data_IF_769670169527
#
_entry.id   IF_769670169527
#
_cell.length_a   1.000
_cell.length_b   1.000
_cell.length_c   1.000
_cell.angle_alpha   90.00
_cell.angle_beta   90.00
_cell.angle_gamma   90.00
#
_symmetry.space_group_name_H-M   'P 1'
#
loop_
_entity.id
_entity.type
_entity.pdbx_description
1 polymer ?
#
# COMPACT_ATOMS: atom_id res chain seq x y z
N UNK A 1 53.29 -68.58 15.02
CA UNK A 1 51.49 -68.72 14.02
C UNK A 1 51.40 -67.81 13.76
N UNK A 2 51.05 -68.04 12.30
CA UNK A 2 50.71 -67.18 10.96
C UNK A 2 49.23 -66.14 11.50
N UNK A 3 48.95 -65.35 10.69
CA UNK A 3 49.84 -64.35 9.53
C UNK A 3 48.51 -62.83 9.82
N UNK A 4 49.70 -61.76 9.30
CA UNK A 4 48.98 -60.42 8.63
C UNK A 4 47.93 -60.20 8.46
N UNK A 5 47.28 -59.20 8.73
CA UNK A 5 47.33 -58.25 8.11
C UNK A 5 47.83 -56.65 8.26
N UNK A 6 48.52 -55.98 7.54
CA UNK A 6 48.88 -54.87 8.16
C UNK A 6 48.79 -53.70 6.74
N UNK A 7 47.93 -52.44 7.11
CA UNK A 7 48.24 -51.22 6.41
C UNK A 7 48.39 -50.21 7.09
N UNK A 8 49.62 -49.44 6.72
CA UNK A 8 50.35 -47.96 7.12
C UNK A 8 49.96 -47.09 6.97
N UNK A 9 48.62 -46.00 7.31
CA UNK A 9 49.58 -44.49 7.28
C UNK A 9 50.41 -43.49 6.18
N UNK A 10 49.42 -43.04 5.92
CA UNK A 10 49.73 -41.20 4.89
C UNK A 10 49.03 -40.54 5.26
N UNK A 11 50.05 -39.68 6.80
CA UNK A 11 49.96 -38.37 6.88
C UNK A 11 49.37 -36.68 6.14
N UNK A 12 48.62 -35.83 5.88
CA UNK A 12 49.69 -34.40 5.93
C UNK A 12 48.24 -33.94 6.10
N UNK A 13 47.85 -33.16 7.19
CA UNK A 13 47.50 -31.36 6.99
C UNK A 13 46.48 -30.83 6.30
N UNK A 14 45.28 -30.23 6.89
CA UNK A 14 44.91 -29.58 7.26
C UNK A 14 44.80 -28.29 6.93
N UNK A 15 43.22 -27.45 6.39
CA UNK A 15 42.56 -26.58 6.89
C UNK A 15 40.88 -26.67 6.31
N UNK A 16 39.75 -26.58 7.05
CA UNK A 16 38.54 -26.46 6.91
C UNK A 16 38.19 -25.53 7.45
N UNK A 17 38.19 -24.28 6.54
CA UNK A 17 36.80 -23.41 6.87
C UNK A 17 35.52 -22.97 6.30
N UNK A 18 34.66 -23.30 7.33
CA UNK A 18 32.90 -22.66 7.36
C UNK A 18 32.03 -23.33 6.04
N UNK A 19 31.44 -24.44 6.46
CA UNK A 19 29.96 -24.63 6.32
C UNK A 19 29.12 -23.29 5.65
N UNK A 20 28.85 -23.73 4.26
CA UNK A 20 27.43 -23.66 4.00
C UNK A 20 26.09 -22.58 4.05
N UNK A 21 25.80 -21.80 2.89
CA UNK A 21 24.97 -21.40 2.42
C UNK A 21 24.60 -22.43 1.33
N UNK A 22 22.83 -22.65 1.50
CA UNK A 22 22.11 -23.42 0.92
C UNK A 22 21.50 -22.98 -0.29
N UNK A 23 21.89 -22.70 -1.75
CA UNK A 23 21.04 -22.51 -2.51
C UNK A 23 20.80 -23.85 -3.31
N UNK A 24 19.29 -24.15 -3.40
CA UNK A 24 19.06 -25.53 -4.17
C UNK A 24 18.97 -25.09 -5.73
N UNK A 25 19.84 -25.75 -6.44
CA UNK A 25 19.79 -25.79 -7.33
C UNK A 25 19.62 -27.05 -8.02
N UNK A 26 18.50 -27.60 -7.93
CA UNK A 26 18.10 -28.41 -8.72
C UNK A 26 17.19 -28.60 -10.03
N UNK A 27 17.72 -28.13 -11.07
CA UNK A 27 17.19 -28.76 -12.43
C UNK A 27 18.22 -29.68 -13.62
N UNK A 28 17.53 -30.67 -13.73
CA UNK A 28 17.71 -31.34 -14.40
C UNK A 28 18.68 -31.30 -15.78
N UNK A 29 19.90 -32.04 -16.14
CA UNK A 29 21.11 -31.96 -17.21
C UNK A 29 19.38 -32.57 -18.06
N UNK A 30 19.77 -31.95 -19.00
CA UNK A 30 18.98 -32.18 -20.48
C UNK A 30 20.13 -31.90 -21.19
N UNK A 31 20.98 -32.63 -22.01
CA UNK A 31 21.92 -32.39 -22.61
C UNK A 31 21.10 -31.87 -24.19
N UNK A 32 21.36 -30.85 -24.40
CA UNK A 32 21.06 -29.63 -25.42
C UNK A 32 22.42 -30.11 -26.62
N UNK A 33 21.66 -31.02 -27.26
CA UNK A 33 22.82 -31.16 -28.95
C UNK A 33 22.99 -29.78 -29.54
N UNK A 34 23.78 -29.10 -29.58
CA UNK A 34 24.27 -27.65 -30.11
C UNK A 34 24.49 -28.18 -31.80
N UNK A 35 23.25 -27.99 -32.39
CA UNK A 35 23.47 -28.07 -33.79
C UNK A 35 23.57 -26.80 -33.99
N UNK A 36 24.50 -26.70 -34.63
CA UNK A 36 25.50 -25.26 -34.88
C UNK A 36 24.69 -24.86 -36.33
N UNK A 37 23.67 -24.53 -36.41
CA UNK A 37 22.67 -23.58 -37.86
C UNK A 37 22.62 -22.44 -37.98
N UNK A 38 23.32 -21.67 -38.39
CA UNK A 38 23.33 -20.07 -39.17
C UNK A 38 23.35 -19.13 -38.39
N UNK A 39 24.66 -18.39 -39.06
CA UNK A 39 24.19 -16.36 -38.34
C UNK A 39 23.16 -15.96 -36.96
N UNK A 40 24.45 -15.13 -36.86
CA UNK A 40 23.55 -14.40 -35.81
C UNK A 40 23.01 -12.93 -36.86
N UNK A 41 21.48 -13.46 -36.77
CA UNK A 41 20.68 -12.77 -37.14
C UNK A 41 21.10 -10.94 -36.57
N UNK A 42 21.46 -10.36 -37.43
CA UNK A 42 21.52 -8.81 -37.13
C UNK A 42 20.27 -8.47 -36.59
N UNK A 43 20.19 -7.06 -35.56
CA UNK A 43 18.84 -6.52 -35.33
C UNK A 43 18.31 -6.21 -36.46
N UNK A 44 17.20 -6.72 -36.39
CA UNK A 44 15.91 -6.70 -37.40
C UNK A 44 15.57 -5.34 -37.28
N UNK A 45 15.97 -4.60 -38.47
CA UNK A 45 15.24 -3.30 -38.47
C UNK A 45 13.76 -2.76 -38.13
N UNK A 46 13.53 -2.87 -37.01
CA UNK A 46 12.41 -2.53 -36.78
C UNK A 46 11.52 -1.22 -37.08
N UNK A 47 10.58 -1.34 -37.84
CA UNK A 47 10.07 -0.39 -39.17
C UNK A 47 9.74 0.67 -38.36
N UNK A 48 9.72 2.37 -38.60
CA UNK A 48 9.76 3.32 -37.74
C UNK A 48 8.01 3.15 -37.86
N UNK A 49 7.02 2.93 -37.89
CA UNK A 49 5.73 1.82 -37.71
C UNK A 49 5.72 1.78 -36.30
N UNK A 50 6.65 0.28 -36.31
CA UNK A 50 6.86 -0.46 -35.10
C UNK A 50 7.32 0.35 -33.87
N UNK A 51 8.51 1.11 -34.17
CA UNK A 51 8.93 1.88 -33.10
C UNK A 51 7.79 2.45 -32.76
N UNK A 52 7.04 3.69 -33.53
CA UNK A 52 5.89 4.30 -33.07
C UNK A 52 4.86 3.62 -32.06
N UNK A 53 4.70 2.32 -32.51
CA UNK A 53 3.57 1.67 -31.93
C UNK A 53 4.40 1.25 -30.25
N UNK A 54 5.48 0.53 -30.52
CA UNK A 54 6.36 0.29 -29.12
C UNK A 54 6.31 1.92 -27.96
N UNK A 55 6.77 2.94 -28.90
CA UNK A 55 6.76 4.37 -27.98
C UNK A 55 5.21 4.56 -27.59
N UNK A 56 3.92 4.15 -28.09
CA UNK A 56 2.47 4.66 -27.84
C UNK A 56 1.97 3.56 -26.76
N UNK A 57 2.50 2.36 -26.63
CA UNK A 57 2.23 1.52 -26.12
C UNK A 57 3.17 1.34 -24.53
N UNK A 58 4.70 2.29 -24.34
CA UNK A 58 5.19 2.30 -23.53
C UNK A 58 4.78 3.52 -22.34
N UNK A 59 4.65 4.13 -23.58
CA UNK A 59 3.41 6.01 -23.19
C UNK A 59 2.24 5.53 -22.04
N UNK A 60 1.61 4.65 -22.77
CA UNK A 60 0.11 4.05 -22.23
C UNK A 60 0.38 3.18 -21.22
N UNK A 61 1.21 2.83 -21.05
CA UNK A 61 1.65 2.01 -19.69
C UNK A 61 1.81 2.87 -18.63
N UNK A 62 3.21 4.07 -19.08
CA UNK A 62 3.46 4.57 -17.87
C UNK A 62 2.53 5.93 -17.78
N UNK A 63 1.43 5.79 -18.15
CA UNK A 63 0.08 6.96 -17.95
C UNK A 63 -0.59 5.88 -17.12
N UNK A 64 -1.30 4.78 -17.20
CA UNK A 64 -1.85 3.80 -16.29
C UNK A 64 -1.39 3.67 -15.12
N UNK A 65 0.32 3.47 -15.13
CA UNK A 65 0.65 3.26 -13.57
C UNK A 65 1.02 5.29 -13.04
N UNK A 66 0.71 5.94 -13.98
CA UNK A 66 0.64 7.19 -12.89
C UNK A 66 -0.64 7.41 -12.41
N UNK A 67 -1.66 6.88 -13.15
CA UNK A 67 -3.14 7.19 -12.88
C UNK A 67 -3.44 6.14 -11.95
N UNK A 68 -2.57 5.07 -11.76
CA UNK A 68 -2.91 4.18 -10.48
C UNK A 68 -2.00 4.50 -8.91
N UNK A 69 -1.57 5.82 -9.33
CA UNK A 69 -0.41 6.10 -7.65
C UNK A 69 -2.04 6.82 -7.07
N UNK A 70 -2.78 7.22 -7.87
CA UNK A 70 -4.49 7.99 -7.66
C UNK A 70 -4.90 7.39 -6.42
N UNK A 71 -4.94 6.10 -6.27
CA UNK A 71 -5.12 5.30 -5.09
C UNK A 71 -4.35 5.42 -3.81
N UNK A 72 -3.65 5.10 -4.07
CA UNK A 72 -2.20 4.87 -3.16
C UNK A 72 -2.03 6.83 -2.52
N UNK A 73 -2.09 7.60 -2.91
CA UNK A 73 -1.49 8.95 -3.18
C UNK A 73 -2.87 10.20 -3.43
N UNK A 74 -4.20 9.55 -2.58
CA UNK A 74 -5.35 10.23 -3.17
C UNK A 74 -5.35 11.76 -1.91
N UNK A 75 -4.36 11.74 -1.54
CA UNK A 75 -4.25 13.42 -0.73
C UNK A 75 -3.27 14.44 -1.53
N UNK A 76 -2.94 13.82 -2.65
CA UNK A 76 -1.98 14.80 -3.75
C UNK A 76 -3.14 15.44 -4.55
N UNK A 77 -4.41 14.85 -5.29
CA UNK A 77 -5.48 15.20 -5.73
C UNK A 77 -5.87 16.47 -4.87
N UNK A 78 -6.34 17.68 -5.71
CA UNK A 78 -7.35 18.68 -5.19
C UNK A 78 -8.68 18.39 -5.29
N UNK A 79 -8.91 19.46 -4.61
CA UNK A 79 -10.96 19.17 -4.47
C UNK A 79 -10.95 19.07 -5.37
N UNK A 80 -12.34 17.79 -6.06
CA UNK A 80 -13.02 18.40 -7.61
C UNK A 80 -13.58 19.33 -8.01
N UNK A 81 -14.08 20.20 -6.92
CA UNK A 81 -14.63 21.45 -7.19
C UNK A 81 -14.21 22.72 -7.30
N UNK A 82 -14.20 23.35 -9.19
CA UNK A 82 -13.07 24.19 -9.01
C UNK A 82 -13.57 25.39 -8.51
N UNK A 83 -14.44 26.03 -7.92
CA UNK A 83 -14.43 27.02 -6.96
C UNK A 83 -13.62 26.93 -6.09
N UNK A 84 -13.45 25.96 -5.25
CA UNK A 84 -12.32 26.12 -4.17
C UNK A 84 -10.67 25.75 -4.39
N UNK A 85 -10.55 25.83 -5.99
CA UNK A 85 -9.28 25.18 -6.41
C UNK A 85 -8.25 26.59 -6.60
N UNK A 86 -7.01 26.95 -6.51
CA UNK A 86 -6.15 27.36 -7.12
C UNK A 86 -4.65 26.99 -6.95
N UNK A 87 -4.80 26.73 -8.14
CA UNK A 87 -3.28 26.39 -8.48
C UNK A 87 -1.95 26.99 -7.93
N UNK A 88 -1.48 27.90 -7.81
CA UNK A 88 -0.66 28.71 -6.54
C UNK A 88 -0.84 27.85 -5.73
N UNK A 89 -2.09 28.16 -4.66
CA UNK A 89 -1.93 27.11 -3.95
C UNK A 89 -1.68 25.49 -3.85
N UNK A 90 -2.27 25.20 -4.91
CA UNK A 90 -2.12 23.41 -4.79
C UNK A 90 -0.33 23.25 -5.26
N UNK A 91 -0.01 24.00 -5.52
CA UNK A 91 1.44 23.77 -6.05
C UNK A 91 2.02 23.96 -4.32
N UNK A 92 2.22 24.99 -3.95
CA UNK A 92 2.58 25.22 -2.72
C UNK A 92 2.52 23.99 -2.20
N UNK A 93 0.95 23.48 -1.58
CA UNK A 93 1.12 22.27 -0.82
C UNK A 93 1.81 21.71 -1.13
N UNK A 94 1.48 20.95 -2.43
CA UNK A 94 2.85 19.84 -2.30
C UNK A 94 3.52 20.33 -2.28
N UNK A 95 4.59 21.29 -2.80
CA UNK A 95 5.94 21.21 -2.27
C UNK A 95 5.82 21.00 -0.85
N UNK A 96 5.12 21.50 0.21
CA UNK A 96 5.21 21.23 1.58
C UNK A 96 5.04 20.26 2.16
N UNK A 97 4.04 19.11 1.03
CA UNK A 97 4.27 17.82 1.71
C UNK A 97 5.02 17.12 0.77
N UNK A 98 5.52 16.69 0.05
CA UNK A 98 7.00 16.75 -0.17
C UNK A 98 8.07 16.78 0.31
N UNK A 99 8.41 17.86 0.79
CA UNK A 99 9.43 18.45 2.05
C UNK A 99 8.78 17.88 3.17
N UNK A 100 7.59 17.25 4.09
CA UNK A 100 7.14 17.14 4.77
C UNK A 100 7.80 15.35 5.08
N UNK A 101 7.55 14.75 3.71
CA UNK A 101 8.18 13.04 3.02
C UNK A 101 9.29 12.68 2.89
N UNK A 102 10.07 14.12 2.54
CA UNK A 102 11.25 13.83 2.70
C UNK A 102 11.82 13.78 3.70
N UNK A 103 11.49 14.27 5.42
CA UNK A 103 11.77 14.38 6.70
C UNK A 103 11.13 12.76 7.48
N UNK A 104 9.83 12.44 6.89
CA UNK A 104 8.97 11.14 7.55
C UNK A 104 8.54 10.64 6.51
N UNK A 105 8.59 8.82 6.89
CA UNK A 105 8.44 8.12 5.52
C UNK A 105 7.18 7.82 5.98
N UNK A 106 6.00 8.44 4.55
CA UNK A 106 4.81 8.19 4.94
C UNK A 106 4.20 6.86 3.40
N UNK A 107 4.70 5.52 3.80
CA UNK A 107 4.16 4.41 2.76
C UNK A 107 2.56 4.21 2.34
N UNK A 108 2.80 3.89 1.21
CA UNK A 108 1.43 4.01 0.82
C UNK A 108 0.71 2.88 1.48
N UNK A 109 -0.46 3.39 1.71
CA UNK A 109 -1.52 2.20 2.73
C UNK A 109 -2.85 2.44 2.02
N UNK A 110 -3.79 1.68 1.83
CA UNK A 110 -5.12 1.69 1.67
C UNK A 110 -6.66 1.98 2.76
N UNK A 111 -7.66 1.91 2.46
CA UNK A 111 -8.93 1.70 3.31
C UNK A 111 -9.17 -0.01 3.76
N UNK A 112 -8.51 -0.17 4.78
CA UNK A 112 -8.51 -1.58 5.04
C UNK A 112 -7.40 -2.11 6.07
N UNK A 113 -6.17 -1.45 5.54
CA UNK A 113 -4.92 -1.60 5.88
C UNK A 113 -4.51 -1.37 7.31
N UNK A 114 -3.50 -2.54 7.88
CA UNK A 114 -3.49 -2.16 8.74
C UNK A 114 -2.36 -1.65 9.21
N UNK A 115 -2.07 -0.36 9.94
CA UNK A 115 -1.40 0.04 9.92
C UNK A 115 -0.95 0.91 11.41
N UNK A 116 0.72 0.74 11.66
CA UNK A 116 0.95 1.42 13.27
C UNK A 116 1.49 2.60 12.92
N UNK A 117 0.85 3.75 13.84
CA UNK A 117 1.69 5.49 13.75
C UNK A 117 1.88 5.20 15.30
N UNK A 118 3.38 6.18 15.41
CA UNK A 118 3.96 6.50 16.13
C UNK A 118 3.97 8.06 16.15
N UNK A 119 3.31 8.34 17.53
CA UNK A 119 2.96 10.20 17.32
C UNK A 119 3.91 10.26 18.82
N UNK A 120 4.39 11.64 18.71
CA UNK A 120 5.08 12.23 19.98
C UNK A 120 4.05 12.36 20.99
N UNK A 121 3.59 12.59 22.01
CA UNK A 121 2.59 12.91 22.94
C UNK A 121 3.77 13.22 24.08
N UNK A 122 3.41 14.89 24.83
CA UNK A 122 4.48 15.08 26.02
C UNK A 122 3.63 14.89 26.66
N UNK A 123 3.01 13.93 26.97
CA UNK A 123 2.18 13.69 28.60
C UNK A 123 2.06 12.06 28.47
N UNK A 124 2.80 11.48 27.76
CA UNK A 124 2.41 9.40 27.41
C UNK A 124 3.69 9.58 27.66
N UNK A 125 3.94 8.21 28.70
CA UNK A 125 5.16 7.81 29.29
C UNK A 125 6.17 7.42 28.34
N UNK A 126 7.47 7.99 28.14
CA UNK A 126 8.51 7.97 27.10
C UNK A 126 8.35 9.11 25.99
N UNK A 127 7.40 10.14 25.92
CA UNK A 127 7.11 11.21 25.47
C UNK A 127 6.38 10.91 23.47
N UNK A 128 6.26 9.45 23.47
CA UNK A 128 6.03 8.76 22.39
C UNK A 128 5.10 7.83 22.63
N UNK A 129 3.75 7.88 21.82
CA UNK A 129 2.72 6.69 22.00
C UNK A 129 2.46 6.07 20.09
N UNK A 130 2.17 4.79 20.26
CA UNK A 130 1.66 4.27 19.28
C UNK A 130 0.84 3.28 19.00
N UNK A 131 -0.09 3.95 18.31
CA UNK A 131 -1.41 3.19 18.03
C UNK A 131 -0.85 2.46 16.65
N UNK A 132 -1.74 1.32 16.87
CA UNK A 132 -1.93 0.30 15.78
C UNK A 132 -3.31 -0.22 15.15
N UNK A 133 -4.11 -0.15 14.19
CA UNK A 133 -5.07 -0.18 13.73
C UNK A 133 -5.86 -0.59 12.56
N UNK A 134 -6.43 -1.18 12.11
CA UNK A 134 -7.21 -0.72 10.54
C UNK A 134 -7.10 0.49 10.64
N UNK A 135 -7.19 0.92 9.03
CA UNK A 135 -7.55 2.74 8.26
C UNK A 135 -8.68 2.46 8.19
N UNK A 136 -9.96 3.08 8.61
CA UNK A 136 -11.34 2.79 8.07
C UNK A 136 -11.91 4.34 7.37
N UNK A 137 -11.27 5.00 7.13
CA UNK A 137 -11.20 6.18 6.52
C UNK A 137 -10.18 7.19 5.87
N UNK A 138 -10.19 7.50 4.96
CA UNK A 138 -9.12 8.05 4.64
C UNK A 138 -9.64 9.05 3.78
N UNK A 139 -9.74 10.73 4.10
CA UNK A 139 -10.09 11.70 3.55
C UNK A 139 -9.39 13.25 3.57
N UNK A 140 -9.33 13.83 2.73
CA UNK A 140 -8.75 15.19 2.58
C UNK A 140 -7.83 15.08 1.67
N UNK A 141 -7.56 16.45 1.49
CA UNK A 141 -6.72 16.73 -0.20
C UNK A 141 -5.26 17.81 0.78
N UNK A 142 -4.49 17.36 0.04
CA UNK A 142 -3.45 18.38 0.52
C UNK A 142 -2.77 18.40 1.84
N UNK A 143 -2.54 19.09 2.55
CA UNK A 143 -1.65 18.97 4.07
C UNK A 143 -2.92 18.62 5.23
N UNK A 144 -4.18 18.95 4.62
CA UNK A 144 -5.79 18.48 5.81
C UNK A 144 -6.24 17.37 5.56
N UNK A 145 -5.39 16.21 4.46
CA UNK A 145 -5.83 14.90 4.13
C UNK A 145 -5.35 14.32 6.21
N UNK A 146 -6.41 13.62 6.24
CA UNK A 146 -6.39 12.65 7.66
C UNK A 146 -7.10 11.15 7.44
N UNK A 147 -6.74 10.31 8.45
CA UNK A 147 -7.28 9.14 8.21
C UNK A 147 -7.12 8.88 10.04
N UNK A 148 -8.50 7.42 9.68
CA UNK A 148 -8.89 7.27 10.68
C UNK A 148 -8.62 5.57 11.10
N UNK A 149 -7.80 5.49 12.22
CA UNK A 149 -7.40 4.16 12.67
C UNK A 149 -8.66 3.84 14.06
N UNK A 150 -9.12 2.34 14.00
CA UNK A 150 -9.82 2.09 14.32
C UNK A 150 -9.07 0.49 14.88
N UNK A 151 -8.97 0.29 16.57
CA UNK A 151 -8.75 -1.25 16.97
C UNK A 151 -9.68 -1.16 18.08
N UNK A 152 -9.59 -2.41 18.35
CA UNK A 152 -10.91 -2.84 19.55
C UNK A 152 -9.81 -3.63 20.82
N UNK A 153 -9.33 -2.53 21.71
CA UNK A 153 -8.62 -2.66 22.85
C UNK A 153 -8.68 -3.16 24.20
N UNK A 154 -8.24 -3.87 24.96
CA UNK A 154 -9.15 -3.96 26.33
C UNK A 154 -10.36 -3.88 26.24
N UNK A 155 -11.09 -4.36 25.44
CA UNK A 155 -12.62 -4.74 25.77
C UNK A 155 -13.69 -3.04 24.81
N UNK A 156 -12.54 -2.07 24.62
CA UNK A 156 -13.03 -0.85 24.24
C UNK A 156 -12.71 -0.89 22.63
N UNK A 157 -13.39 -0.25 21.72
CA UNK A 157 -13.23 0.16 20.94
C UNK A 157 -12.73 1.61 20.30
N UNK A 158 -11.29 1.69 20.50
CA UNK A 158 -10.79 3.19 20.25
C UNK A 158 -10.35 3.57 18.80
N UNK A 159 -10.77 4.29 18.27
CA UNK A 159 -10.73 5.61 17.27
C UNK A 159 -10.08 6.57 17.52
N UNK A 160 -8.51 6.82 16.35
CA UNK A 160 -7.95 7.88 16.40
C UNK A 160 -7.81 8.54 15.24
N UNK A 161 -7.96 9.81 14.79
CA UNK A 161 -8.36 11.02 13.82
C UNK A 161 -7.01 11.20 13.56
N UNK A 162 -5.62 10.50 13.06
CA UNK A 162 -4.23 11.39 12.23
C UNK A 162 -4.43 12.27 10.94
N UNK A 163 -3.85 13.03 11.61
CA UNK A 163 -3.38 14.32 10.11
C UNK A 163 -2.39 13.58 9.91
N UNK A 164 -2.28 13.11 7.88
CA UNK A 164 -0.92 12.78 7.43
C UNK A 164 0.02 13.44 7.63
N UNK A 165 0.09 14.69 7.53
CA UNK A 165 1.79 15.80 7.57
C UNK A 165 1.72 16.28 8.75
N UNK A 166 0.75 15.95 9.91
CA UNK A 166 0.98 16.25 11.40
C UNK A 166 3.03 16.24 11.63
N UNK A 167 3.43 17.05 12.24
CA UNK A 167 4.84 17.17 12.70
C UNK A 167 5.15 16.40 13.96
N UNK A 168 4.33 16.06 14.69
CA UNK A 168 3.80 14.58 15.71
C UNK A 168 4.11 13.91 15.45
N UNK A 169 3.73 13.30 14.32
CA UNK A 169 3.79 11.93 13.95
C UNK A 169 5.66 11.86 13.48
N UNK A 170 5.60 10.94 14.19
CA UNK A 170 7.55 10.04 13.69
C UNK A 170 7.81 9.43 12.52
N UNK A 171 6.65 8.35 12.91
CA UNK A 171 6.95 7.45 11.92
C UNK A 171 5.59 6.23 11.55
N UNK A 172 5.57 6.28 10.32
CA UNK A 172 3.51 5.46 9.94
C UNK A 172 4.29 3.92 9.83
N UNK A 173 4.07 3.14 9.86
CA UNK A 173 4.53 1.37 9.60
C UNK A 173 3.08 0.90 8.77
N UNK A 174 3.05 0.19 7.74
CA UNK A 174 2.10 -0.94 7.14
C UNK A 174 3.02 -2.00 7.85
N UNK A 175 1.57 -2.79 8.60
CA UNK A 175 1.61 -4.11 9.37
C UNK A 175 1.31 -5.15 8.40
N UNK A 176 -0.31 -4.54 7.47
CA UNK A 176 -0.80 -5.50 6.77
C UNK A 176 -1.23 -4.98 5.83
N UNK A 177 -0.89 -4.66 4.44
CA UNK A 177 -1.26 -4.27 3.09
C UNK A 177 -2.28 -4.42 2.34
N UNK A 178 -4.00 -4.31 2.52
CA UNK A 178 -4.57 -4.72 2.13
C UNK A 178 -5.76 -4.14 1.64
N UNK A 179 -6.65 -4.23 0.66
CA UNK A 179 -7.89 -3.25 0.18
C UNK A 179 -8.93 -3.86 0.82
N UNK A 180 -10.19 -3.55 1.17
CA UNK A 180 -11.78 -4.04 0.81
C UNK A 180 -12.59 -3.85 -0.09
N UNK A 181 -13.67 -4.23 0.02
CA UNK A 181 -14.26 -3.99 -0.78
C UNK A 181 -15.40 -2.45 -1.24
N UNK A 182 -14.81 -1.73 0.21
CA UNK A 182 -15.46 -0.15 0.38
C UNK A 182 -14.68 0.40 0.43
N UNK A 183 -14.88 1.91 0.04
CA UNK A 183 -13.77 3.12 0.38
C UNK A 183 -14.26 3.49 1.71
N UNK A 184 -14.98 3.35 2.82
CA UNK A 184 -15.37 3.44 3.96
C UNK A 184 -16.14 2.51 5.06
N UNK A 185 -14.69 2.15 5.96
CA UNK A 185 -15.21 0.94 6.68
C UNK A 185 -15.97 1.72 8.32
N UNK A 186 -16.44 2.51 7.87
CA UNK A 186 -17.68 3.07 9.52
C UNK A 186 -18.83 1.37 10.07
N UNK A 187 -19.20 1.23 8.97
CA UNK A 187 -19.52 -0.39 9.37
C UNK A 187 -19.19 -1.22 10.36
N UNK A 188 -17.99 -1.27 11.01
CA UNK A 188 -17.21 -2.05 11.72
C UNK A 188 -17.51 -1.70 13.15
N UNK A 189 -17.81 -0.47 13.09
CA UNK A 189 -18.57 -0.01 14.44
C UNK A 189 -19.87 -0.65 15.27
N UNK A 190 -20.74 -1.14 14.35
CA UNK A 190 -21.68 -2.16 14.26
C UNK A 190 -21.75 -3.37 14.22
N UNK A 191 -20.50 -3.68 13.52
CA UNK A 191 -19.91 -4.77 13.60
C UNK A 191 -19.45 -5.66 14.94
N UNK A 192 -19.56 -7.20 15.36
CA UNK A 192 -18.76 -7.58 16.25
C UNK A 192 -17.46 -7.33 16.36
N UNK A 193 -16.86 -7.32 17.77
CA UNK A 193 -15.35 -6.73 18.02
C UNK A 193 -14.56 -7.46 17.35
N UNK A 194 -14.28 -9.09 17.17
CA UNK A 194 -13.55 -9.75 16.34
C UNK A 194 -13.33 -8.90 14.97
N UNK A 195 -14.22 -8.50 14.25
CA UNK A 195 -13.50 -7.50 13.13
C UNK A 195 -12.52 -6.74 13.35
N UNK A 196 -12.78 -5.74 14.67
CA UNK A 196 -11.91 -4.91 14.47
C UNK A 196 -10.41 -4.93 15.99
N UNK A 197 -10.75 -6.35 16.04
CA UNK A 197 -9.36 -6.43 17.45
C UNK A 197 -8.59 -6.56 16.37
N UNK A 198 -7.16 -6.21 17.02
CA UNK A 198 -5.90 -6.83 16.22
C UNK A 198 -5.11 -6.84 17.21
N UNK A 199 -3.95 -7.58 17.57
CA UNK A 199 -3.02 -7.49 18.48
C UNK A 199 -1.80 -6.22 18.03
N UNK A 200 -1.39 -5.41 19.56
CA UNK A 200 -0.79 -4.30 18.99
C UNK A 200 0.82 -4.58 18.57
N UNK A 201 1.00 -5.87 19.20
CA UNK A 201 2.18 -6.18 18.32
C UNK A 201 2.68 -7.01 17.88
N UNK A 202 1.65 -6.81 16.53
CA UNK A 202 1.54 -7.92 15.36
C UNK A 202 3.13 -7.41 14.48
N UNK A 203 3.41 -8.82 13.62
CA UNK A 203 4.72 -8.59 12.77
C UNK A 203 3.94 -8.15 11.79
N UNK A 204 4.55 -7.61 10.31
CA UNK A 204 4.64 -6.17 9.71
C UNK A 204 4.27 -7.69 8.43
N UNK A 205 3.46 -8.21 7.39
CA UNK A 205 3.60 -8.80 6.58
C UNK A 205 4.45 -8.40 5.47
N UNK A 206 5.69 -8.39 4.79
CA UNK A 206 6.42 -8.11 3.70
C UNK A 206 5.20 -9.18 2.39
N UNK A 207 4.73 -8.02 1.78
CA UNK A 207 4.86 -8.52 0.07
C UNK A 207 5.72 -8.44 -0.73
N UNK A 208 6.27 -9.34 -1.58
CA UNK A 208 7.09 -9.09 -2.97
C UNK A 208 7.00 -7.68 -3.81
N UNK A 209 7.76 -7.11 -4.03
CA UNK A 209 7.72 -6.16 -4.61
C UNK A 209 7.35 -6.13 -6.14
N UNK A 210 6.52 -5.12 -6.52
CA UNK A 210 5.75 -5.40 -8.03
C UNK A 210 4.62 -6.19 -7.72
N UNK A 211 3.96 -6.94 -6.75
CA UNK A 211 2.85 -7.67 -6.42
C UNK A 211 1.82 -6.73 -6.72
N UNK A 212 0.40 -6.79 -7.05
CA UNK A 212 -0.68 -6.37 -7.06
C UNK A 212 -0.83 -6.52 -5.37
N UNK A 213 -1.63 -5.03 -4.86
CA UNK A 213 -2.33 -5.03 -3.42
C UNK A 213 -3.18 -6.21 -3.38
N UNK A 214 -3.37 -7.20 -2.35
CA UNK A 214 -4.83 -7.94 -2.49
C UNK A 214 -5.72 -7.05 -2.20
N UNK A 215 -6.66 -7.16 -2.46
CA UNK A 215 -8.27 -6.82 -2.11
C UNK A 215 -9.01 -8.30 -1.00
N UNK A 216 -9.57 -7.80 -0.24
CA UNK A 216 -10.05 -8.55 1.03
C UNK A 216 -11.66 -8.57 0.71
N UNK A 217 -12.11 -9.71 0.52
CA UNK A 217 -13.29 -9.80 -0.20
C UNK A 217 -14.47 -10.00 1.19
N UNK A 218 -13.58 -10.15 2.26
CA UNK A 218 -14.55 -10.61 3.62
C UNK A 218 -16.26 -9.94 3.76
N UNK A 219 -16.93 -10.36 3.93
CA UNK A 219 -18.59 -9.43 4.11
C UNK A 219 -18.74 -9.87 5.60
N UNK A 220 -18.51 -8.70 6.33
CA UNK A 220 -18.78 -8.57 8.08
C UNK A 220 -20.21 -8.64 8.26
N UNK A 221 -20.20 -9.33 9.55
CA UNK A 221 -22.37 -9.47 9.67
C UNK A 221 -22.08 -8.11 10.98
N UNK A 222 -23.04 -7.82 11.10
CA UNK A 222 -23.91 -6.77 11.60
C UNK A 222 -24.14 -7.01 13.27
N UNK A 223 -24.25 -6.97 14.28
CA UNK A 223 -24.88 -6.53 15.41
C UNK A 223 -26.04 -6.43 15.08
N UNK A 224 -26.87 -7.11 16.07
CA UNK A 224 -28.54 -6.58 16.24
C UNK A 224 -28.53 -5.23 16.32
N UNK A 225 -30.03 -4.88 15.83
CA UNK A 225 -30.23 -3.46 15.50
C UNK A 225 -30.47 -2.90 17.57
N UNK A 226 -30.43 -2.05 17.59
CA UNK A 226 -30.10 -0.83 16.61
C UNK A 226 -28.66 -0.51 16.28
N UNK A 227 -28.43 0.36 15.23
CA UNK A 227 -27.01 0.70 14.84
C UNK A 227 -27.18 1.80 14.49
N UNK A 228 -25.33 2.58 14.25
CA UNK A 228 -24.75 3.68 14.24
C UNK A 228 -26.16 4.45 13.35
N UNK A 229 -26.25 3.38 11.92
CA UNK A 229 -26.37 4.48 10.40
C UNK A 229 -27.36 3.17 10.02
N UNK A 230 -28.27 3.33 9.26
CA UNK A 230 -28.87 3.09 8.24
C UNK A 230 -28.21 2.49 7.43
N UNK A 231 -27.25 1.70 7.63
CA UNK A 231 -26.25 1.05 6.56
C UNK A 231 -27.46 -0.26 5.57
N UNK A 232 -28.38 -0.63 5.48
CA UNK A 232 -28.96 -0.52 4.19
C UNK A 232 -29.36 -0.08 3.26
N UNK A 233 -29.23 1.58 3.38
CA UNK A 233 -29.62 2.32 2.46
C UNK A 233 -28.40 3.07 1.74
N UNK A 234 -26.92 2.94 2.30
CA UNK A 234 -25.36 2.96 1.94
C UNK A 234 -24.86 2.61 1.07
N UNK A 235 -25.79 1.15 0.34
CA UNK A 235 -25.53 0.28 -0.76
C UNK A 235 -23.48 -0.09 -0.31
N UNK A 236 -23.45 -0.33 0.67
CA UNK A 236 -22.17 -1.15 1.18
C UNK A 236 -22.02 -2.63 0.72
N UNK A 237 -20.88 -2.98 0.26
CA UNK A 237 -20.68 -4.27 -0.43
C UNK A 237 -19.92 -5.33 0.64
N UNK A 238 -19.24 -4.64 2.07
CA UNK A 238 -18.53 -5.44 2.16
C UNK A 238 -19.26 -5.76 3.64
N UNK A 239 -20.71 -5.70 3.88
CA UNK A 239 -21.55 -5.21 4.64
C UNK A 239 -22.73 -7.39 4.29
N UNK A 240 -22.64 -8.37 4.78
CA UNK A 240 -23.32 -9.36 4.87
C UNK A 240 -24.30 -8.93 4.76
N UNK A 241 -25.38 -9.92 3.92
CA UNK A 241 -26.81 -9.63 3.80
C UNK A 241 -27.25 -9.19 5.16
N UNK A 242 -27.91 -8.41 5.29
CA UNK A 242 -28.92 -7.43 6.68
C UNK A 242 -30.59 -7.89 6.08
N UNK A 243 -31.00 -8.20 5.09
CA UNK A 243 -32.12 -8.17 5.23
C UNK A 243 -33.40 -9.23 6.03
N UNK A 244 -33.06 -10.25 6.40
CA UNK A 244 -33.21 -11.14 7.74
C UNK A 244 -33.58 -10.61 8.80
N UNK A 245 -32.76 -9.31 9.11
CA UNK A 245 -32.83 -8.64 10.46
C UNK A 245 -33.89 -7.21 10.41
N UNK A 246 -33.77 -6.97 9.22
CA UNK A 246 -34.81 -5.61 9.00
C UNK A 246 -36.62 -6.17 9.01
N UNK A 247 -36.98 -5.08 9.46
CA UNK A 247 -39.04 -5.29 9.13
C UNK A 247 -38.91 -4.74 7.77
N UNK A 248 -39.83 -5.58 6.73
CA UNK A 248 -40.58 -5.24 5.98
C UNK A 248 -40.87 -3.96 5.02
N UNK A 249 -40.94 -2.95 6.02
CA UNK A 249 -41.09 -1.50 6.09
C UNK A 249 -39.88 -0.90 6.13
N UNK A 250 -38.97 -1.11 6.77
CA UNK A 250 -37.53 -0.53 6.74
C UNK A 250 -36.85 -1.01 5.21
N UNK A 251 -37.25 -2.49 4.58
CA UNK A 251 -36.84 -2.82 3.58
C UNK A 251 -37.08 -1.89 2.76
N UNK A 252 -38.60 -1.98 2.23
CA UNK A 252 -39.25 -1.46 1.69
C UNK A 252 -38.60 0.71 1.62
N UNK A 253 -38.66 1.08 2.44
CA UNK A 253 -38.18 1.90 2.57
C UNK A 253 -36.38 2.27 2.06
N UNK A 254 -35.77 1.29 2.66
CA UNK A 254 -34.50 0.85 1.47
C UNK A 254 -33.89 1.26 0.23
N UNK A 255 -35.06 0.50 -0.55
CA UNK A 255 -35.34 -0.15 -1.77
C UNK A 255 -35.83 1.28 -2.36
N UNK A 256 -36.83 1.89 -2.14
CA UNK A 256 -36.95 3.26 -2.17
C UNK A 256 -36.30 3.98 -2.14
N UNK A 257 -35.19 4.21 -1.37
CA UNK A 257 -33.97 5.22 -1.33
C UNK A 257 -32.74 5.29 -2.13
N UNK A 258 -32.66 3.91 -2.60
CA UNK A 258 -31.72 3.13 -3.83
C UNK A 258 -31.78 3.62 -4.79
N UNK A 259 -33.25 3.32 -5.40
CA UNK A 259 -33.70 3.42 -6.31
C UNK A 259 -34.53 4.89 -6.92
N UNK A 260 -34.00 5.68 -5.65
CA UNK A 260 -34.38 7.28 -5.44
C UNK A 260 -33.63 8.02 -6.85
N UNK A 261 -32.55 7.36 -7.22
CA UNK A 261 -31.83 8.54 -8.26
C UNK A 261 -31.05 7.68 -9.08
N UNK A 262 -32.08 6.54 -10.11
CA UNK A 262 -31.32 5.80 -10.86
C UNK A 262 -30.12 6.21 -12.28
N UNK A 263 -30.52 7.15 -12.00
CA UNK A 263 -30.00 8.31 -13.11
C UNK A 263 -28.74 8.44 -12.71
N UNK A 264 -27.92 8.85 -11.49
CA UNK A 264 -26.91 9.16 -11.20
C UNK A 264 -25.87 8.53 -11.81
N UNK A 265 -26.11 6.80 -11.69
CA UNK A 265 -24.95 6.31 -12.60
C UNK A 265 -24.74 6.73 -14.07
N UNK A 266 -25.30 7.56 -14.84
CA UNK A 266 -25.17 7.92 -16.11
C UNK A 266 -25.65 9.35 -16.08
N UNK A 267 -24.91 10.10 -15.42
CA UNK A 267 -24.76 11.24 -14.96
C UNK A 267 -23.19 11.49 -15.24
N UNK A 268 -22.76 11.55 -16.53
CA UNK A 268 -21.67 11.96 -17.29
C UNK A 268 -21.14 13.33 -16.47
N UNK A 269 -22.11 14.26 -16.50
CA UNK A 269 -21.58 15.43 -15.86
C UNK A 269 -21.04 15.59 -14.20
N UNK A 270 -21.99 14.88 -13.89
CA UNK A 270 -21.46 14.62 -12.24
C UNK A 270 -20.46 13.56 -11.95
N UNK A 271 -19.98 12.94 -13.00
CA UNK A 271 -18.96 12.06 -12.56
C UNK A 271 -17.93 12.81 -13.07
N UNK A 272 -17.84 13.47 -14.17
CA UNK A 272 -16.88 14.65 -14.65
C UNK A 272 -16.59 15.82 -13.59
N UNK A 273 -17.45 16.17 -12.89
CA UNK A 273 -17.19 17.20 -11.73
C UNK A 273 -17.05 16.67 -10.66
N UNK A 274 -17.19 15.41 -10.24
CA UNK A 274 -16.42 14.53 -9.02
C UNK A 274 -15.02 14.26 -9.10
N UNK A 275 -14.50 14.01 -10.22
CA UNK A 275 -13.14 13.71 -10.53
C UNK A 275 -12.44 14.39 -11.29
N UNK A 276 -11.47 14.53 -11.03
CA UNK A 276 -10.39 15.93 -11.62
C UNK A 276 -9.89 15.51 -12.97
N UNK A 277 -9.58 16.31 -14.15
CA UNK A 277 -9.34 15.85 -15.58
C UNK A 277 -7.93 15.01 -15.18
N UNK A 278 -8.08 13.92 -16.56
CA UNK A 278 -7.17 13.07 -16.49
C UNK A 278 -5.84 13.70 -16.65
N UNK A 279 -5.68 14.85 -17.61
CA UNK A 279 -4.47 15.64 -17.98
C UNK A 279 -4.13 16.34 -16.66
N UNK A 280 -4.48 16.32 -15.79
CA UNK A 280 -4.29 17.16 -14.41
C UNK A 280 -3.99 15.79 -13.45
N UNK A 281 -4.50 15.07 -13.34
CA UNK A 281 -4.64 14.11 -12.67
C UNK A 281 -2.82 13.48 -13.01
N UNK A 282 -2.11 13.87 -14.45
CA UNK A 282 -0.88 13.02 -14.93
C UNK A 282 -0.06 14.05 -15.07
N UNK A 283 -0.26 14.77 -15.08
CA UNK A 283 0.34 16.29 -14.63
C UNK A 283 0.86 16.23 -13.18
N UNK A 284 0.09 16.39 -12.38
CA UNK A 284 0.15 16.43 -10.91
C UNK A 284 1.10 14.90 -10.21
N UNK A 285 0.42 13.60 -10.55
CA UNK A 285 1.72 12.07 -10.40
C UNK A 285 3.38 12.54 -11.08
N UNK A 286 3.02 13.02 -12.56
CA UNK A 286 4.43 12.72 -13.33
C UNK A 286 5.68 13.65 -12.47
N UNK A 287 5.08 14.88 -11.48
CA UNK A 287 5.88 15.41 -10.49
C UNK A 287 5.84 14.66 -9.63
N UNK A 288 5.10 14.28 -8.72
CA UNK A 288 5.22 13.69 -7.83
C UNK A 288 6.62 12.42 -7.85
N UNK A 289 5.38 11.33 -8.97
CA UNK A 289 6.88 9.87 -9.09
C UNK A 289 8.23 10.80 -9.50
N UNK A 290 8.78 11.97 -10.05
CA UNK A 290 9.93 12.28 -10.37
C UNK A 290 10.64 12.58 -8.75
N UNK A 291 9.57 13.48 -7.40
CA UNK A 291 10.44 13.56 -6.35
C UNK A 291 10.12 12.43 -5.69
N UNK A 292 9.48 11.79 -5.79
CA UNK A 292 9.62 10.18 -4.81
C UNK A 292 10.36 9.62 -5.44
N UNK A 293 10.67 9.55 -6.59
CA UNK A 293 11.99 8.73 -6.81
C UNK A 293 13.17 9.58 -6.26
N UNK A 294 13.51 10.45 -6.61
CA UNK A 294 14.93 11.51 -5.77
C UNK A 294 14.82 11.04 -4.55
N UNK A 295 13.97 11.39 -3.96
CA UNK A 295 13.55 10.84 -2.13
C UNK A 295 14.44 9.46 -1.83
N UNK A 296 13.70 8.28 -2.87
CA UNK A 296 14.29 7.39 -2.76
C UNK A 296 15.40 6.58 -2.82
N UNK A 297 16.08 7.40 -4.25
CA UNK A 297 17.44 7.27 -4.16
C UNK A 297 18.35 8.27 -3.27
N UNK A 298 17.63 9.47 -2.61
CA UNK A 298 18.65 9.71 -1.78
C UNK A 298 18.98 9.15 -0.60
N UNK A 299 17.59 8.69 0.13
CA UNK A 299 17.53 7.65 1.14
C UNK A 299 18.05 6.15 0.95
N UNK A 300 18.23 5.80 -0.07
CA UNK A 300 19.36 4.90 -0.55
C UNK A 300 20.72 5.26 -0.39
N UNK A 301 21.44 6.23 -0.45
CA UNK A 301 22.68 6.70 -0.80
C UNK A 301 22.63 7.32 0.93
N UNK A 302 22.08 7.94 1.96
CA UNK A 302 22.09 7.26 3.20
C UNK A 302 22.26 6.67 3.84
N UNK A 303 21.68 4.97 3.15
CA UNK A 303 21.50 4.52 3.82
C UNK A 303 22.98 3.38 3.60
N UNK A 304 23.98 3.73 2.52
CA UNK A 304 24.64 3.11 2.25
C UNK A 304 25.64 3.97 3.15
N UNK A 305 26.12 5.11 3.19
CA UNK A 305 26.86 5.58 3.53
C UNK A 305 27.08 5.27 4.90
N UNK A 306 25.67 5.36 6.08
CA UNK A 306 25.65 5.10 7.42
C UNK A 306 26.54 3.86 7.62
N UNK A 307 26.11 3.01 6.36
CA UNK A 307 26.34 0.93 6.81
C UNK A 307 28.68 1.24 6.60
N UNK A 308 29.20 2.34 6.13
CA UNK A 308 30.59 2.44 5.99
C UNK A 308 31.41 3.14 7.18
N UNK A 309 30.94 2.25 8.19
CA UNK A 309 32.37 2.85 9.35
C UNK A 309 33.33 2.28 8.55
N UNK A 310 34.73 3.48 8.73
CA UNK A 310 35.74 2.99 8.71
C UNK A 310 36.37 2.51 9.48
N UNK A 311 37.23 0.94 9.25
CA UNK A 311 38.00 0.20 10.78
C UNK A 311 38.45 0.97 11.79
N UNK A 312 38.49 1.48 12.35
CA UNK A 312 39.77 2.33 13.49
C UNK A 312 40.96 1.58 13.56
N UNK A 313 42.01 2.17 13.01
CA UNK A 313 43.09 1.17 13.47
C UNK A 313 43.22 1.05 15.19
N UNK A 314 43.24 0.12 15.77
CA UNK A 314 43.76 -0.25 16.70
C UNK A 314 45.08 0.07 17.05
N UNK A 315 45.57 1.28 17.38
CA UNK A 315 47.05 1.17 17.51
C UNK A 315 48.06 0.11 18.66
#
# INVERSE_FOLDING_TARGET
MAMSVRVRLGSQFRNIMRVCFHENRHMSTAEIVVEKSENPKEPERISLEEQQRLNDIAKNERMEKLLNMRFAYQEFLPDPNPKNRNTLKERLERRDMLARRSNVEIPEFYVGSLVAVMHSDPHAPGKNNRFMGICIQKIGAGLRASFILRNFIDGEGVEINFDMYDPTIQRIDVIRLEKRLDEELFYLRDAPPEYSTFPVDMEPEYQPEGSAVPVNEIKVPLKPLPWLVKWERMGMKGIRDVTSMLTEKRLRMSKLKQFNKPWEKYDLLKMYSETIPIEDQVEIFSEIQEKLHELEQHRYKMKRSRNFVKPTKMG
#
